data_IF_187057797126
#
_entry.id   IF_187057797126
#
_cell.length_a   1.000
_cell.length_b   1.000
_cell.length_c   1.000
_cell.angle_alpha   90.00
_cell.angle_beta   90.00
_cell.angle_gamma   90.00
#
_symmetry.space_group_name_H-M   'P 1'
#
loop_
_entity.id
_entity.type
_entity.pdbx_description
1 polymer ?
#
# COMPACT_ATOMS: atom_id res chain seq x y z
N UNK A 1 5.40 13.92 -6.01
CA UNK A 1 5.11 12.45 -6.68
C UNK A 1 5.55 11.86 -7.70
N UNK A 2 6.11 11.13 -7.85
CA UNK A 2 6.40 10.61 -9.36
C UNK A 2 5.51 9.68 -9.53
N UNK A 3 5.42 9.78 -11.04
CA UNK A 3 4.14 8.59 -11.81
C UNK A 3 5.16 8.05 -12.32
N UNK A 4 4.87 6.48 -12.19
CA UNK A 4 5.55 5.44 -13.37
C UNK A 4 4.40 4.64 -13.96
N UNK A 5 3.93 4.18 -14.98
CA UNK A 5 3.14 3.25 -15.69
C UNK A 5 4.26 2.36 -16.13
N UNK A 6 3.76 1.25 -14.93
CA UNK A 6 4.37 -0.38 -15.51
C UNK A 6 2.90 -0.88 -16.59
N UNK A 7 3.61 -1.80 -17.67
CA UNK A 7 2.89 -2.10 -18.46
C UNK A 7 2.92 -3.73 -18.39
N UNK A 8 2.57 -4.25 -18.01
CA UNK A 8 2.23 -6.11 -17.71
C UNK A 8 2.60 -7.25 -19.08
N UNK A 9 3.00 -7.91 -19.29
CA UNK A 9 3.61 -8.62 -20.21
C UNK A 9 2.16 -9.18 -20.88
N UNK A 10 0.81 -9.35 -19.91
CA UNK A 10 -0.56 -8.80 -20.77
C UNK A 10 -0.91 -7.92 -21.51
N UNK A 11 -0.35 -6.72 -21.43
CA UNK A 11 -0.86 -5.55 -22.23
C UNK A 11 -1.78 -4.46 -21.50
N UNK A 12 -1.91 -4.84 -19.98
CA UNK A 12 -2.34 -4.19 -18.62
C UNK A 12 -1.72 -3.00 -18.28
N UNK A 13 -1.81 -1.70 -18.19
CA UNK A 13 -1.43 -1.39 -17.72
C UNK A 13 -1.41 -0.90 -15.92
N UNK A 14 -0.53 -0.76 -15.01
CA UNK A 14 -0.54 -0.57 -13.71
C UNK A 14 -0.18 0.85 -14.05
N UNK A 15 -0.76 1.77 -12.68
CA UNK A 15 -0.41 2.65 -11.97
C UNK A 15 0.38 3.10 -11.14
N UNK A 16 1.97 3.20 -11.13
CA UNK A 16 2.62 3.49 -9.47
C UNK A 16 2.55 4.46 -9.28
N UNK A 17 2.53 4.98 -8.21
CA UNK A 17 3.25 6.64 -7.78
C UNK A 17 3.80 6.07 -6.27
N UNK A 18 5.51 6.76 -6.38
CA UNK A 18 6.12 7.17 -5.39
C UNK A 18 5.67 8.20 -4.56
N UNK A 19 5.38 7.83 -3.64
CA UNK A 19 5.38 9.07 -2.18
C UNK A 19 6.69 9.47 -1.90
N UNK A 20 7.10 10.62 -2.01
CA UNK A 20 9.02 11.02 -1.70
C UNK A 20 9.14 11.23 0.13
N UNK A 21 7.99 11.68 0.20
CA UNK A 21 7.83 11.83 2.06
C UNK A 21 8.17 11.07 2.47
N UNK A 22 7.33 9.50 2.17
CA UNK A 22 6.80 8.44 2.89
C UNK A 22 8.13 7.26 2.34
N UNK A 23 8.51 7.71 1.30
CA UNK A 23 9.14 6.58 0.18
C UNK A 23 8.57 5.42 -0.08
N UNK A 24 6.96 5.51 0.21
CA UNK A 24 5.82 4.59 -0.14
C UNK A 24 5.69 4.02 -1.65
N UNK A 25 5.92 3.08 -2.19
CA UNK A 25 5.05 2.91 -3.29
C UNK A 25 3.57 3.08 -3.51
N UNK A 26 2.81 3.06 -4.07
CA UNK A 26 1.39 3.21 -3.73
C UNK A 26 0.95 2.52 -5.51
N UNK A 27 -0.42 2.12 -5.84
CA UNK A 27 -1.01 1.07 -6.86
C UNK A 27 -1.97 2.28 -6.76
N UNK A 28 -2.68 2.43 -8.17
CA UNK A 28 -3.64 3.21 -8.33
C UNK A 28 -4.68 1.83 -8.63
N UNK A 29 -5.43 1.79 -7.41
CA UNK A 29 -6.48 0.63 -7.70
C UNK A 29 -7.54 0.58 -8.92
N UNK A 30 -7.76 1.62 -9.64
CA UNK A 30 -8.64 1.07 -10.92
C UNK A 30 -7.83 1.12 -12.06
N UNK A 31 -6.61 0.83 -12.11
CA UNK A 31 -5.55 0.10 -13.04
C UNK A 31 -5.41 -1.48 -12.61
N UNK A 32 -5.60 -1.54 -11.19
CA UNK A 32 -5.54 -3.11 -10.87
C UNK A 32 -6.68 -3.64 -10.53
N UNK A 33 -8.23 -3.19 -10.61
CA UNK A 33 -8.76 -3.86 -11.07
C UNK A 33 -9.10 -4.22 -12.72
N UNK A 34 -8.45 -2.98 -13.65
CA UNK A 34 -8.48 -3.45 -14.71
C UNK A 34 -8.37 -4.29 -15.34
N UNK A 35 -6.78 -4.93 -14.74
CA UNK A 35 -6.11 -6.30 -14.80
C UNK A 35 -6.88 -7.45 -14.55
N UNK A 36 -7.63 -7.30 -13.81
CA UNK A 36 -8.42 -8.00 -13.64
C UNK A 36 -9.97 -8.60 -13.93
N UNK A 37 -9.86 -7.27 -15.34
CA UNK A 37 -11.41 -7.36 -15.75
C UNK A 37 -12.41 -7.30 -14.64
N UNK A 38 -12.33 -6.35 -13.63
CA UNK A 38 -13.41 -6.25 -12.25
C UNK A 38 -13.56 -4.45 -12.56
N UNK A 39 -15.22 -4.59 -11.82
CA UNK A 39 -15.74 -3.49 -11.89
C UNK A 39 -15.11 -2.46 -10.92
N UNK A 40 -15.12 -1.15 -11.41
CA UNK A 40 -14.30 -0.44 -11.06
C UNK A 40 -14.96 0.45 -9.30
N UNK A 41 -16.40 0.29 -9.30
CA UNK A 41 -17.24 0.22 -7.85
C UNK A 41 -16.20 -0.70 -7.04
N UNK A 42 -15.59 -1.92 -7.14
CA UNK A 42 -14.72 -2.58 -6.28
C UNK A 42 -13.62 -1.82 -5.22
N UNK A 43 -13.11 -0.55 -6.11
CA UNK A 43 -12.49 0.25 -5.57
C UNK A 43 -12.43 1.22 -4.61
N UNK A 44 -14.27 1.24 -3.68
CA UNK A 44 -14.81 1.54 -2.75
C UNK A 44 -14.50 0.64 -1.40
N UNK A 45 -14.55 -0.64 -1.62
CA UNK A 45 -14.12 -1.65 -0.79
C UNK A 45 -12.87 -1.32 -0.28
N UNK A 46 -11.74 -0.75 -0.84
CA UNK A 46 -10.63 -0.37 0.16
C UNK A 46 -10.61 0.68 0.86
N UNK A 47 -11.92 2.16 0.80
CA UNK A 47 -12.34 3.08 1.73
C UNK A 47 -12.77 2.17 2.95
N UNK A 48 -13.11 1.15 2.85
CA UNK A 48 -13.79 0.81 4.35
C UNK A 48 -12.90 -0.33 4.91
N UNK A 49 -11.74 -0.72 3.69
CA UNK A 49 -11.09 -1.63 4.39
C UNK A 49 -9.78 -1.04 5.08
N UNK A 50 -9.50 -0.10 4.04
CA UNK A 50 -7.72 0.79 4.21
C UNK A 50 -7.95 2.19 4.01
N UNK A 51 -9.09 2.64 4.49
CA UNK A 51 -9.59 4.30 4.29
C UNK A 51 -8.04 5.24 5.36
N UNK A 52 -7.71 4.82 6.40
CA UNK A 52 -6.08 5.62 6.92
C UNK A 52 -5.29 5.32 5.83
N UNK A 53 -4.73 4.48 5.28
CA UNK A 53 -3.82 4.23 4.86
C UNK A 53 -3.95 4.65 2.52
N UNK A 54 -5.39 4.75 2.76
CA UNK A 54 -5.42 4.82 1.30
C UNK A 54 -5.68 6.22 0.55
N UNK A 55 -4.96 7.16 -0.16
CA UNK A 55 -4.55 7.75 -0.51
C UNK A 55 -5.65 8.23 -1.79
N UNK A 56 -6.60 9.78 -1.74
CA UNK A 56 -7.42 9.97 -2.52
C UNK A 56 -6.75 11.24 -3.19
N UNK A 57 -6.65 11.10 -4.02
CA UNK A 57 -6.64 12.75 -5.18
C UNK A 57 -7.74 12.52 -5.84
N UNK A 58 -7.54 13.68 -6.25
CA UNK A 58 -8.72 14.24 -7.73
C UNK A 58 -8.45 14.17 -9.05
N UNK A 59 -9.15 13.38 -9.50
CA UNK A 59 -8.76 13.37 -10.89
C UNK A 59 -8.39 14.49 -11.86
N UNK A 60 -8.20 14.84 -12.97
CA UNK A 60 -8.11 16.32 -13.18
C UNK A 60 -8.82 15.99 -14.60
N UNK A 61 -9.40 15.01 -14.97
CA UNK A 61 -10.21 14.87 -15.70
C UNK A 61 -11.57 14.07 -15.32
N UNK A 62 -12.79 14.85 -15.71
CA UNK A 62 -14.15 14.07 -15.16
C UNK A 62 -14.92 13.93 -14.27
N UNK A 63 -14.00 14.51 -12.57
CA UNK A 63 -14.33 14.98 -11.65
C UNK A 63 -14.58 13.65 -10.26
N UNK A 64 -13.97 12.71 -11.11
CA UNK A 64 -13.56 11.68 -10.32
C UNK A 64 -12.47 11.85 -9.06
N UNK A 65 -12.36 10.33 -8.44
CA UNK A 65 -11.47 10.47 -7.03
C UNK A 65 -10.50 9.46 -7.49
N UNK A 66 -9.69 9.08 -7.65
CA UNK A 66 -8.49 8.27 -7.53
C UNK A 66 -8.31 7.89 -6.48
N UNK A 67 -8.10 5.98 -6.54
CA UNK A 67 -7.72 5.58 -5.43
C UNK A 67 -6.46 4.74 -4.92
N UNK A 68 -5.28 5.33 -3.98
CA UNK A 68 -3.74 5.04 -4.10
C UNK A 68 -3.53 4.20 -2.99
N UNK A 69 -3.60 2.71 -3.17
CA UNK A 69 -3.18 1.78 -2.25
C UNK A 69 -1.72 1.61 -1.61
N UNK A 70 -1.27 1.78 -0.71
CA UNK A 70 0.09 1.35 -0.64
C UNK A 70 0.63 0.09 -0.66
N UNK A 71 0.98 -0.02 -2.07
CA UNK A 71 1.69 -1.60 -3.04
C UNK A 71 1.69 -2.62 -1.81
N UNK A 72 2.51 -2.51 -0.23
CA UNK A 72 2.21 -3.48 0.69
C UNK A 72 1.03 -4.15 1.45
N UNK A 73 -0.11 -3.62 1.21
CA UNK A 73 -1.55 -3.60 0.85
C UNK A 73 -1.69 -4.42 0.01
N UNK A 74 -1.58 -4.33 -1.29
CA UNK A 74 -2.28 -5.20 -2.57
C UNK A 74 -2.70 -6.03 -2.52
N UNK A 75 -2.03 -7.36 -2.09
CA UNK A 75 -2.84 -8.77 -1.39
C UNK A 75 -3.81 -8.47 -0.93
N UNK A 76 -3.18 -8.09 -0.07
CA UNK A 76 -4.98 -8.12 1.35
C UNK A 76 -6.00 -7.46 0.75
N UNK A 77 -5.94 -6.52 -0.20
CA UNK A 77 -7.13 -5.91 -1.45
C UNK A 77 -7.25 -7.10 -2.00
N UNK A 78 -6.43 -7.97 -3.06
CA UNK A 78 -7.05 -9.00 -3.76
C UNK A 78 -7.14 -9.56 -3.32
N UNK A 79 -6.96 -10.12 -2.33
CA UNK A 79 -7.73 -11.61 -1.26
C UNK A 79 -9.16 -11.06 -1.04
N UNK A 80 -9.19 -9.72 -0.63
CA UNK A 80 -10.35 -9.31 -0.12
C UNK A 80 -11.71 -9.60 -1.48
N UNK A 81 -11.22 -8.97 -2.86
CA UNK A 81 -12.29 -8.63 -3.94
C UNK A 81 -12.23 -10.17 -4.53
N UNK A 82 -11.43 -11.36 -4.32
CA UNK A 82 -11.12 -12.38 -4.55
C UNK A 82 -12.52 -13.40 -5.26
N UNK A 83 -13.56 -13.41 -4.45
CA UNK A 83 -15.06 -13.86 -4.39
C UNK A 83 -15.71 -13.18 -5.72
N UNK A 84 -15.82 -11.54 -5.53
CA UNK A 84 -16.22 -11.01 -5.92
C UNK A 84 -15.89 -10.64 -7.92
N UNK A 85 -14.68 -11.28 -8.06
CA UNK A 85 -13.96 -11.13 -9.42
C UNK A 85 -15.02 -12.48 -10.13
N UNK A 86 -15.07 -12.15 -11.30
CA UNK A 86 -15.72 -13.13 -12.52
C UNK A 86 -14.78 -14.51 -12.19
N UNK A 87 -15.30 -15.86 -12.26
CA UNK A 87 -14.79 -17.03 -12.75
C UNK A 87 -13.47 -16.62 -13.47
N UNK A 88 -13.78 -16.87 -14.38
CA UNK A 88 -12.42 -16.81 -15.53
C UNK A 88 -11.14 -15.80 -15.00
N UNK A 89 -11.44 -14.56 -14.10
CA UNK A 89 -10.47 -13.92 -13.67
C UNK A 89 -9.89 -14.06 -12.69
N UNK A 90 -10.44 -14.76 -12.01
CA UNK A 90 -9.85 -15.06 -10.88
C UNK A 90 -8.29 -16.21 -10.61
N UNK A 91 -8.25 -17.03 -11.78
CA UNK A 91 -7.11 -17.57 -12.08
C UNK A 91 -5.80 -16.50 -12.28
N UNK A 92 -5.78 -15.39 -12.87
CA UNK A 92 -4.87 -14.18 -13.27
C UNK A 92 -4.58 -13.32 -11.87
N UNK A 93 -5.92 -13.23 -11.56
CA UNK A 93 -5.64 -12.74 -9.71
C UNK A 93 -5.02 -13.59 -8.69
N UNK A 94 -5.07 -14.86 -8.96
CA UNK A 94 -3.93 -15.49 -8.16
C UNK A 94 -3.19 -15.52 -8.71
N UNK A 95 -2.45 -15.93 -9.79
CA UNK A 95 -1.03 -15.41 -10.09
C UNK A 95 -0.64 -14.90 -10.22
N UNK A 96 -0.97 -13.55 -9.94
CA UNK A 96 -0.97 -12.30 -9.70
C UNK A 96 0.18 -12.30 -8.14
N UNK A 97 -1.46 -12.44 -7.54
CA UNK A 97 -0.93 -12.22 -6.03
C UNK A 97 0.35 -13.52 -5.69
N UNK A 98 0.34 -14.81 -6.10
CA UNK A 98 1.55 -15.61 -5.85
C UNK A 98 2.72 -14.68 -6.41
N UNK A 99 2.79 -14.51 -7.69
CA UNK A 99 4.23 -13.59 -7.96
C UNK A 99 4.54 -12.41 -7.50
N UNK A 100 3.56 -12.20 -6.46
CA UNK A 100 3.71 -10.41 -5.66
C UNK A 100 4.35 -11.08 -4.51
N UNK A 101 3.51 -12.04 -3.34
CA UNK A 101 4.14 -12.81 -2.57
C UNK A 101 5.88 -13.41 -2.76
N UNK A 102 5.84 -14.30 -3.96
CA UNK A 102 7.42 -14.42 -4.11
C UNK A 102 8.19 -13.64 -3.95
N UNK A 103 8.06 -12.03 -4.78
CA UNK A 103 8.49 -11.35 -5.13
C UNK A 103 9.06 -10.47 -3.39
N UNK A 104 8.35 -10.20 -3.12
CA UNK A 104 7.98 -10.00 -1.55
C UNK A 104 8.90 -11.00 -0.59
N UNK A 105 8.55 -11.98 -0.55
CA UNK A 105 9.33 -13.02 0.13
C UNK A 105 11.16 -13.48 -0.31
N UNK A 106 11.38 -13.11 -1.32
CA UNK A 106 12.66 -12.84 -1.55
C UNK A 106 13.54 -11.47 -1.50
N UNK A 107 12.76 -10.46 -1.60
CA UNK A 107 13.06 -9.20 -1.17
C UNK A 107 13.21 -9.21 0.88
N UNK A 108 12.59 -9.75 1.74
CA UNK A 108 13.07 -9.96 2.82
C UNK A 108 13.84 -10.68 3.12
N UNK A 109 14.22 -11.64 2.23
CA UNK A 109 15.42 -12.67 2.61
C UNK A 109 16.26 -11.76 1.94
N UNK A 110 16.50 -11.28 0.97
CA UNK A 110 17.47 -10.35 0.32
C UNK A 110 17.87 -9.16 1.54
N UNK A 111 17.13 -8.31 2.42
CA UNK A 111 17.27 -7.87 3.45
C UNK A 111 18.08 -7.81 4.38
N UNK A 112 17.45 -9.37 4.99
CA UNK A 112 17.82 -10.52 5.82
C UNK A 112 19.44 -10.47 5.67
N UNK A 113 19.86 -10.77 4.61
CA UNK A 113 21.06 -11.44 4.29
C UNK A 113 22.24 -9.93 4.18
N UNK A 114 21.65 -8.97 3.47
CA UNK A 114 22.06 -7.57 3.36
C UNK A 114 22.32 -7.20 4.60
N UNK A 115 21.10 -7.72 5.86
CA UNK A 115 21.27 -6.98 7.67
C UNK A 115 22.99 -7.48 7.92
N UNK A 116 22.76 -8.86 7.68
CA UNK A 116 23.64 -10.08 8.27
C UNK A 116 24.94 -9.97 7.69
N UNK A 117 25.06 -9.47 6.53
CA UNK A 117 26.41 -8.80 6.44
C UNK A 117 27.09 -7.53 6.74
N UNK A 118 26.31 -6.62 7.08
CA UNK A 118 25.87 -5.15 7.10
C UNK A 118 26.39 -4.50 8.57
N UNK A 119 26.70 -4.91 9.57
CA UNK A 119 26.49 -4.64 10.91
C UNK A 119 26.25 -3.32 11.20
N UNK A 120 26.49 -2.29 10.41
CA UNK A 120 26.34 -0.76 10.58
C UNK A 120 24.88 -0.42 10.20
N UNK A 121 24.30 -1.26 9.38
CA UNK A 121 23.06 -1.20 8.67
C UNK A 121 22.29 -1.57 9.56
N UNK A 122 22.53 -2.27 10.41
CA UNK A 122 21.58 -3.61 11.52
C UNK A 122 21.40 -2.17 12.28
N UNK A 123 22.85 -1.31 12.91
CA UNK A 123 22.04 -0.67 14.10
C UNK A 123 21.45 0.70 13.34
N UNK A 124 21.60 1.12 12.67
CA UNK A 124 21.16 1.89 11.63
C UNK A 124 19.44 1.86 11.77
N UNK A 125 19.42 0.43 11.57
CA UNK A 125 18.02 0.37 11.36
C UNK A 125 17.09 0.40 12.76
N UNK A 126 17.98 -0.27 13.42
CA UNK A 126 17.44 -0.84 14.67
C UNK A 126 17.37 0.80 15.20
N UNK A 127 17.92 1.46 15.49
CA UNK A 127 18.28 3.13 15.81
C UNK A 127 16.72 3.54 15.40
N UNK A 128 16.44 3.68 14.32
CA UNK A 128 15.46 4.23 13.32
C UNK A 128 14.09 3.49 14.03
N UNK A 129 13.92 2.52 14.08
CA UNK A 129 13.42 1.86 14.67
C UNK A 129 12.58 2.22 16.03
N UNK A 130 13.86 2.29 17.45
CA UNK A 130 13.58 3.04 18.14
C UNK A 130 12.71 4.45 18.48
N UNK A 131 13.68 5.46 17.58
CA UNK A 131 13.02 6.93 17.39
C UNK A 131 11.90 6.85 17.19
N UNK A 132 10.90 5.97 15.96
CA UNK A 132 9.63 5.90 15.47
C UNK A 132 8.89 5.24 16.38
N UNK A 133 9.60 4.51 17.25
CA UNK A 133 8.37 4.06 18.84
C UNK A 133 8.36 5.29 19.51
N UNK A 134 9.47 5.84 19.42
CA UNK A 134 9.53 6.93 20.80
C UNK A 134 8.29 8.10 20.56
N UNK A 135 8.68 8.55 18.86
CA UNK A 135 7.83 9.80 18.33
C UNK A 135 6.26 9.35 18.16
N UNK A 136 5.69 7.56 18.12
CA UNK A 136 4.61 7.49 18.14
C UNK A 136 4.22 7.69 19.92
N UNK A 137 4.78 7.35 21.01
CA UNK A 137 4.67 7.28 22.42
C UNK A 137 4.30 8.75 22.24
N UNK A 138 5.35 9.53 21.93
CA UNK A 138 4.82 11.17 22.17
C UNK A 138 3.78 11.55 21.71
N UNK A 139 3.44 11.46 20.49
CA UNK A 139 1.99 11.42 19.70
C UNK A 139 0.91 11.09 20.49
N UNK A 140 1.00 9.99 21.18
CA UNK A 140 0.14 9.71 21.80
C UNK A 140 -0.43 10.18 23.25
N UNK A 141 0.54 10.45 24.01
CA UNK A 141 0.77 11.46 25.01
C UNK A 141 0.39 12.31 24.67
N UNK A 142 0.66 13.44 23.82
CA UNK A 142 -0.20 15.13 23.72
C UNK A 142 -1.13 14.76 22.87
N UNK A 143 -1.69 13.13 22.52
CA UNK A 143 -3.22 13.74 21.94
C UNK A 143 -4.16 13.18 23.14
N UNK A 144 -3.80 12.58 24.01
CA UNK A 144 -4.22 12.29 25.43
C UNK A 144 -4.48 13.32 26.37
N UNK A 145 -3.28 14.18 26.07
CA UNK A 145 -3.44 15.60 27.03
C UNK A 145 -4.38 16.83 26.17
N UNK A 146 -4.32 16.65 24.88
CA UNK A 146 -5.34 17.39 24.12
C UNK A 146 -6.89 16.58 24.98
N UNK A 147 -7.39 15.41 24.66
CA UNK A 147 -8.32 15.12 24.91
C UNK A 147 -8.69 15.56 26.13
N UNK A 148 -8.22 15.11 26.94
CA UNK A 148 -8.59 15.62 28.83
C UNK A 148 -8.18 16.66 28.93
N UNK A 149 -7.99 17.92 28.00
CA UNK A 149 -8.31 19.62 28.08
C UNK A 149 -9.59 19.72 27.55
N UNK A 150 -10.45 18.75 26.45
CA UNK A 150 -11.73 19.09 25.90
C UNK A 150 -13.02 18.60 26.96
N UNK A 151 -12.47 17.69 27.57
CA UNK A 151 -13.65 17.45 27.99
C UNK A 151 -13.41 17.76 29.80
N UNK A 152 -12.64 19.16 29.93
CA UNK A 152 -12.51 19.78 31.22
C UNK A 152 -13.52 21.44 30.97
N UNK A 153 -14.05 21.44 29.66
CA UNK A 153 -14.85 22.68 29.65
C UNK A 153 -16.51 22.21 29.10
#
# INVERSE_FOLDING_TARGET
MITTTETTPAGGKIQLKMNMESLQLRVELKSLLQLFGAQASLAELAITEFGDELRVEEAQEAGGSLYYLPLRLTPDFIDHILDQLCPNSRPAAIEYLNKYRSAWSRADHDTAQLLEKNADLRRALQLSKKQDQMAHTLRKMLSSLQKNRQLAL
#
